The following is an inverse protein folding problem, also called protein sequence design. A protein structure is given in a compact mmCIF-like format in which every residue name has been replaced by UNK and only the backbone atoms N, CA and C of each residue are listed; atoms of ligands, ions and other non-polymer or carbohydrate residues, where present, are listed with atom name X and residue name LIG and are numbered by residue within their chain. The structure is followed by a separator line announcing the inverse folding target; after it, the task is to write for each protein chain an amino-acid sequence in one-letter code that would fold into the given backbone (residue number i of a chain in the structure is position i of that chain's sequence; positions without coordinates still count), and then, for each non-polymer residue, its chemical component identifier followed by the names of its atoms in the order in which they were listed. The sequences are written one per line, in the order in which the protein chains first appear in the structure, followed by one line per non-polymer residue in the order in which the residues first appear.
data_IF_752596882942
#
_entry.id   IF_752596882942
#
_cell.length_a   1.000
_cell.length_b   1.000
_cell.length_c   1.000
_cell.angle_alpha   90.00
_cell.angle_beta   90.00
_cell.angle_gamma   90.00
#
_symmetry.space_group_name_H-M   'P 1'
#
loop_
_entity.id
_entity.type
_entity.pdbx_description
1 polymer ?
#
# COMPACT_ATOMS: atom_id res chain seq x y z
N UNK A 1 -36.60 -3.33 -5.14
CA UNK A 1 -38.47 -3.68 -5.24
C UNK A 1 -39.00 -4.55 -6.08
N UNK A 2 -39.13 -4.52 -7.54
CA UNK A 2 -39.33 -5.18 -8.19
C UNK A 2 -38.07 -6.31 -8.74
N UNK A 3 -36.43 -5.27 -8.93
CA UNK A 3 -35.21 -5.33 -9.46
C UNK A 3 -35.37 -7.35 -8.31
N UNK A 4 -35.85 -6.91 -7.06
CA UNK A 4 -35.02 -7.46 -5.79
C UNK A 4 -36.20 -9.46 -5.57
N UNK A 5 -37.11 -8.74 -6.30
CA UNK A 5 -38.30 -10.02 -6.27
C UNK A 5 -37.54 -10.62 -7.72
N UNK A 6 -37.56 -10.48 -8.47
CA UNK A 6 -36.78 -11.09 -9.70
C UNK A 6 -35.56 -11.51 -9.51
N UNK A 7 -34.47 -10.98 -8.43
CA UNK A 7 -33.00 -11.64 -8.46
C UNK A 7 -33.94 -12.70 -7.35
N UNK A 8 -34.77 -12.48 -6.20
CA UNK A 8 -35.22 -13.20 -5.49
C UNK A 8 -35.44 -14.63 -5.72
N UNK A 9 -36.30 -14.84 -6.95
CA UNK A 9 -37.26 -15.66 -7.87
C UNK A 9 -36.05 -16.55 -8.43
N UNK A 10 -34.82 -16.14 -9.35
CA UNK A 10 -34.09 -16.76 -10.42
C UNK A 10 -33.41 -17.50 -9.40
N UNK A 11 -33.23 -16.87 -8.25
CA UNK A 11 -32.17 -17.47 -6.94
C UNK A 11 -32.66 -18.77 -6.89
N UNK A 12 -34.38 -18.88 -6.48
CA UNK A 12 -35.15 -19.92 -6.39
C UNK A 12 -35.60 -20.92 -7.05
N UNK A 13 -35.35 -20.72 -8.35
CA UNK A 13 -35.70 -21.20 -9.49
C UNK A 13 -34.14 -22.33 -9.81
N UNK A 14 -32.73 -21.81 -9.75
CA UNK A 14 -31.88 -22.34 -9.97
C UNK A 14 -31.73 -23.41 -8.67
N UNK A 15 -31.97 -22.86 -7.49
CA UNK A 15 -32.19 -23.38 -6.62
C UNK A 15 -33.00 -25.00 -6.59
N UNK A 16 -34.12 -24.75 -7.25
CA UNK A 16 -35.50 -25.54 -7.26
C UNK A 16 -35.14 -26.52 -8.37
N UNK A 17 -34.11 -26.41 -9.30
CA UNK A 17 -33.63 -27.25 -10.29
C UNK A 17 -32.37 -27.70 -9.83
N UNK A 18 -31.68 -27.57 -8.92
CA UNK A 18 -30.69 -28.14 -8.32
C UNK A 18 -31.12 -29.42 -8.05
N UNK A 19 -32.08 -29.19 -6.66
CA UNK A 19 -32.98 -30.03 -5.66
C UNK A 19 -33.07 -31.24 -6.68
N UNK A 20 -33.89 -30.72 -8.08
CA UNK A 20 -34.51 -31.44 -8.72
C UNK A 20 -33.76 -32.60 -9.23
N UNK A 21 -32.30 -31.79 -9.78
CA UNK A 21 -31.13 -32.73 -10.59
C UNK A 21 -31.14 -33.98 -9.14
N UNK A 22 -30.60 -33.37 -8.12
CA UNK A 22 -30.22 -34.22 -7.03
C UNK A 22 -31.67 -35.36 -6.58
N UNK A 23 -32.45 -34.89 -6.93
CA UNK A 23 -33.98 -36.10 -6.70
C UNK A 23 -33.66 -36.61 -7.61
N UNK A 24 -33.65 -36.39 -9.07
CA UNK A 24 -33.78 -37.15 -9.93
C UNK A 24 -32.59 -38.30 -9.88
N UNK A 25 -31.45 -37.73 -9.95
CA UNK A 25 -29.88 -38.64 -9.50
C UNK A 25 -29.91 -39.44 -8.59
N UNK A 26 -30.45 -39.59 -7.51
CA UNK A 26 -30.82 -40.30 -6.38
C UNK A 26 -31.96 -41.28 -6.66
N UNK A 27 -32.94 -41.26 -7.83
CA UNK A 27 -33.79 -42.24 -7.70
C UNK A 27 -33.51 -43.06 -8.60
N UNK A 28 -33.37 -44.49 -8.01
CA UNK A 28 -32.83 -45.78 -8.96
C UNK A 28 -33.74 -45.58 -10.34
N UNK A 29 -32.71 -45.28 -11.70
CA UNK A 29 -33.44 -45.83 -12.88
C UNK A 29 -34.70 -46.15 -13.35
N UNK A 30 -34.69 -47.36 -12.77
CA UNK A 30 -36.05 -48.49 -12.54
C UNK A 30 -36.77 -48.03 -12.82
N UNK A 31 -37.22 -47.06 -11.50
CA UNK A 31 -38.41 -46.34 -11.35
C UNK A 31 -38.62 -45.02 -11.97
N UNK A 32 -37.77 -44.77 -12.72
CA UNK A 32 -37.77 -43.75 -13.97
C UNK A 32 -38.14 -44.32 -14.90
N UNK A 33 -38.22 -45.40 -14.98
CA UNK A 33 -38.70 -46.26 -16.80
C UNK A 33 -37.39 -46.97 -17.47
N UNK A 34 -36.16 -46.25 -16.77
CA UNK A 34 -35.43 -46.89 -17.51
C UNK A 34 -35.57 -48.49 -17.29
N UNK A 35 -35.04 -49.37 -18.60
CA UNK A 35 -35.23 -50.53 -18.65
C UNK A 35 -34.68 -51.18 -19.99
N UNK A 36 -33.09 -51.86 -19.40
CA UNK A 36 -32.80 -52.83 -20.60
C UNK A 36 -34.05 -53.66 -21.36
N UNK A 37 -33.21 -53.39 -22.84
CA UNK A 37 -34.27 -53.92 -23.61
C UNK A 37 -33.59 -55.39 -23.35
N UNK A 38 -34.83 -56.56 -23.66
CA UNK A 38 -34.38 -58.12 -23.36
C UNK A 38 -33.00 -58.15 -24.51
N UNK A 39 -31.83 -58.58 -24.16
CA UNK A 39 -30.75 -58.52 -24.88
C UNK A 39 -29.23 -57.79 -24.80
N UNK A 40 -29.30 -56.74 -24.08
CA UNK A 40 -28.50 -55.86 -23.78
C UNK A 40 -27.84 -55.97 -22.97
N UNK A 41 -26.38 -56.79 -23.09
CA UNK A 41 -25.82 -56.70 -21.88
C UNK A 41 -25.66 -55.05 -20.98
N UNK A 42 -26.02 -55.18 -19.52
CA UNK A 42 -26.11 -53.91 -18.71
C UNK A 42 -24.71 -53.49 -18.70
N UNK A 43 -24.27 -52.03 -19.11
CA UNK A 43 -22.76 -51.90 -18.42
C UNK A 43 -22.83 -51.45 -17.05
N UNK A 44 -22.22 -51.86 -16.26
CA UNK A 44 -21.69 -52.45 -15.13
C UNK A 44 -20.94 -51.42 -14.38
N UNK A 45 -20.95 -50.99 -13.21
CA UNK A 45 -19.72 -49.95 -12.59
C UNK A 45 -18.95 -51.17 -12.15
N UNK A 46 -17.30 -50.93 -11.21
CA UNK A 46 -16.70 -51.44 -10.29
C UNK A 46 -17.29 -52.40 -9.06
N UNK A 47 -19.10 -51.57 -8.73
CA UNK A 47 -19.41 -51.98 -7.76
C UNK A 47 -20.48 -53.11 -8.12
N UNK A 48 -20.37 -53.52 -9.53
CA UNK A 48 -21.42 -54.05 -10.07
C UNK A 48 -22.58 -54.25 -10.27
N UNK A 49 -23.64 -52.54 -9.96
CA UNK A 49 -24.67 -51.64 -10.53
C UNK A 49 -24.81 -51.97 -11.80
N UNK A 50 -25.86 -52.15 -12.21
CA UNK A 50 -26.23 -51.71 -13.68
C UNK A 50 -26.72 -49.91 -13.50
N UNK A 51 -25.11 -49.52 -14.17
CA UNK A 51 -25.73 -48.04 -15.16
C UNK A 51 -26.03 -47.71 -16.34
N UNK A 52 -26.97 -46.81 -16.11
CA UNK A 52 -27.90 -46.51 -17.45
C UNK A 52 -27.37 -44.80 -17.35
N UNK A 53 -25.89 -44.88 -18.49
CA UNK A 53 -25.68 -43.48 -18.90
C UNK A 53 -26.14 -42.70 -19.75
N UNK A 54 -27.27 -43.25 -20.43
CA UNK A 54 -28.24 -42.58 -21.27
C UNK A 54 -29.36 -42.26 -20.43
N UNK A 55 -29.86 -43.00 -19.09
CA UNK A 55 -30.97 -41.97 -18.14
C UNK A 55 -30.33 -40.56 -17.52
N UNK A 56 -29.10 -40.68 -17.65
CA UNK A 56 -28.07 -39.73 -16.80
C UNK A 56 -27.91 -38.34 -17.86
N UNK A 57 -28.00 -39.03 -19.07
CA UNK A 57 -28.10 -38.11 -20.20
C UNK A 57 -28.97 -37.33 -20.21
N UNK A 58 -30.16 -37.81 -20.47
CA UNK A 58 -31.71 -37.58 -20.95
C UNK A 58 -32.01 -37.01 -19.51
N UNK A 59 -31.48 -37.17 -18.84
CA UNK A 59 -32.30 -36.26 -17.24
C UNK A 59 -31.56 -34.78 -17.19
N UNK A 60 -30.10 -35.24 -17.67
CA UNK A 60 -29.88 -33.56 -18.22
C UNK A 60 -30.01 -32.51 -18.52
N UNK A 61 -30.20 -33.20 -20.05
CA UNK A 61 -31.35 -32.72 -21.47
C UNK A 61 -32.41 -32.46 -20.91
N UNK A 62 -33.08 -33.32 -20.52
CA UNK A 62 -34.59 -32.62 -20.33
C UNK A 62 -34.50 -31.54 -18.91
N UNK A 63 -33.71 -31.65 -18.24
CA UNK A 63 -33.87 -30.47 -16.98
C UNK A 63 -32.78 -28.86 -17.73
N UNK A 64 -32.16 -29.22 -18.42
CA UNK A 64 -31.97 -28.09 -19.50
C UNK A 64 -32.97 -27.42 -20.05
N UNK A 65 -33.63 -28.28 -20.80
CA UNK A 65 -34.93 -27.39 -21.70
C UNK A 65 -36.41 -27.11 -20.47
N UNK A 66 -36.45 -27.11 -19.52
CA UNK A 66 -37.12 -27.16 -18.20
C UNK A 66 -36.69 -26.27 -17.49
N UNK A 67 -35.44 -25.65 -17.21
CA UNK A 67 -34.36 -24.45 -17.27
C UNK A 67 -34.46 -23.28 -18.19
N UNK A 68 -34.26 -23.80 -19.65
CA UNK A 68 -34.93 -22.57 -20.33
C UNK A 68 -35.85 -22.18 -20.74
N UNK A 69 -37.09 -23.25 -20.30
CA UNK A 69 -38.64 -22.93 -20.70
C UNK A 69 -38.50 -21.67 -19.31
N UNK A 70 -38.32 -22.51 -18.00
CA UNK A 70 -38.75 -21.49 -17.02
C UNK A 70 -38.34 -20.44 -16.85
N UNK A 71 -37.26 -20.26 -17.22
CA UNK A 71 -36.28 -19.01 -17.54
C UNK A 71 -37.46 -17.80 -18.17
N UNK A 72 -37.08 -18.70 -19.82
CA UNK A 72 -38.23 -17.42 -20.60
C UNK A 72 -39.86 -17.66 -20.41
N UNK A 73 -40.08 -18.60 -19.25
CA UNK A 73 -41.97 -18.09 -18.86
C UNK A 73 -42.23 -17.37 -18.09
N UNK A 74 -40.86 -17.33 -17.05
CA UNK A 74 -40.49 -16.59 -15.81
C UNK A 74 -40.94 -15.10 -16.26
N UNK A 75 -39.58 -14.70 -17.03
CA UNK A 75 -39.06 -13.31 -17.66
C UNK A 75 -40.30 -12.92 -18.25
N UNK A 76 -41.22 -13.26 -19.02
CA UNK A 76 -42.58 -13.08 -19.73
C UNK A 76 -43.60 -12.63 -18.81
N UNK A 77 -43.58 -13.39 -17.64
CA UNK A 77 -44.75 -13.24 -16.65
C UNK A 77 -44.15 -12.07 -16.26
N UNK A 78 -42.75 -11.69 -15.23
CA UNK A 78 -42.63 -10.68 -14.61
C UNK A 78 -42.44 -9.56 -15.24
N UNK A 79 -42.29 -9.40 -16.41
CA UNK A 79 -42.52 -8.32 -17.57
C UNK A 79 -43.98 -7.67 -17.29
N UNK A 80 -44.99 -8.88 -17.33
CA UNK A 80 -46.13 -8.07 -17.21
C UNK A 80 -46.76 -8.19 -15.38
N UNK A 81 -46.12 -8.66 -14.91
CA UNK A 81 -46.24 -8.14 -13.01
C UNK A 81 -45.33 -6.62 -13.19
N UNK A 82 -44.37 -6.56 -13.52
CA UNK A 82 -43.68 -5.03 -13.50
C UNK A 82 -44.87 -4.16 -13.94
N UNK A 83 -44.82 -4.34 -15.18
CA UNK A 83 -46.07 -3.42 -15.61
C UNK A 83 -46.77 -3.21 -15.18
N UNK A 84 -47.88 -4.07 -14.59
CA UNK A 84 -49.05 -3.97 -13.27
C UNK A 84 -49.19 -3.38 -12.53
N UNK A 85 -47.41 -3.86 -11.68
CA UNK A 85 -47.28 -2.80 -10.27
C UNK A 85 -47.13 -1.25 -10.63
N UNK A 86 -45.96 -1.24 -11.52
CA UNK A 86 -45.68 0.24 -12.08
C UNK A 86 -47.06 1.32 -12.20
N UNK A 87 -47.74 0.20 -12.89
CA UNK A 87 -48.88 1.39 -13.54
C UNK A 87 -50.79 1.03 -12.75
N UNK A 88 -50.38 -0.03 -11.83
CA UNK A 88 -51.67 0.22 -10.70
C UNK A 88 -51.19 0.42 -9.73
N UNK A 89 -49.90 -0.60 -8.75
CA UNK A 89 -50.12 -0.15 -7.38
C UNK A 89 -49.13 1.35 -7.05
N UNK A 90 -48.02 1.60 -7.76
CA UNK A 90 -47.11 2.48 -7.49
C UNK A 90 -47.54 3.81 -8.05
N UNK A 91 -48.61 3.53 -8.86
CA UNK A 91 -49.49 4.80 -9.67
C UNK A 91 -50.64 6.01 -8.60
N UNK A 92 -50.38 7.08 -8.58
CA UNK A 92 -50.77 7.77 -8.08
C UNK A 92 -51.67 8.69 -9.00
N UNK A 93 -52.85 8.63 -8.78
CA UNK A 93 -54.03 9.20 -9.76
C UNK A 93 -53.84 10.67 -9.86
N UNK A 94 -53.51 11.16 -11.15
CA UNK A 94 -53.50 12.77 -11.47
C UNK A 94 -53.88 13.60 -10.59
N UNK A 95 -55.60 13.51 -10.57
CA UNK A 95 -56.75 14.15 -9.81
C UNK A 95 -56.16 14.04 -8.02
N UNK A 96 -55.65 12.91 -7.41
CA UNK A 96 -54.82 13.30 -6.18
C UNK A 96 -53.71 13.83 -6.36
N UNK A 97 -52.74 14.40 -6.87
CA UNK A 97 -51.60 14.60 -6.92
C UNK A 97 -51.73 15.80 -6.06
N UNK A 98 -52.52 16.64 -6.53
CA UNK A 98 -52.42 18.22 -5.64
C UNK A 98 -53.19 18.28 -4.13
N UNK A 99 -53.76 16.80 -3.90
CA UNK A 99 -54.40 16.54 -2.35
C UNK A 99 -53.51 15.93 -1.34
N UNK A 100 -52.08 14.92 -2.02
CA UNK A 100 -51.88 14.18 -1.30
C UNK A 100 -50.34 14.94 -0.97
N UNK A 101 -49.89 14.89 0.29
CA UNK A 101 -48.76 15.11 0.83
C UNK A 101 -47.83 14.11 1.57
N UNK A 102 -47.22 13.63 1.10
CA UNK A 102 -45.99 13.05 1.82
C UNK A 102 -45.50 13.50 3.02
N UNK A 103 -45.46 12.66 3.97
CA UNK A 103 -44.55 12.84 5.29
C UNK A 103 -43.46 13.78 5.53
N UNK A 104 -42.49 13.38 4.85
CA UNK A 104 -41.54 14.08 4.11
C UNK A 104 -41.40 15.95 4.15
N UNK A 105 -42.75 15.87 3.15
CA UNK A 105 -43.44 17.22 2.95
C UNK A 105 -43.91 18.21 4.48
N UNK A 106 -44.03 17.33 5.26
CA UNK A 106 -45.11 17.93 6.53
C UNK A 106 -44.44 19.37 6.95
N UNK A 107 -43.03 19.58 6.89
CA UNK A 107 -42.36 20.79 7.20
C UNK A 107 -41.81 21.69 6.08
N UNK A 108 -42.09 21.29 4.99
CA UNK A 108 -41.78 22.15 3.87
C UNK A 108 -42.62 22.69 3.45
N UNK A 109 -42.36 24.14 3.94
CA UNK A 109 -43.23 25.31 2.78
C UNK A 109 -42.43 25.76 1.71
N UNK A 110 -43.15 25.48 0.81
CA UNK A 110 -42.40 26.06 -0.73
C UNK A 110 -42.50 27.52 -0.51
N UNK A 111 -43.46 28.11 0.25
CA UNK A 111 -43.35 29.46 0.44
C UNK A 111 -41.56 30.37 -0.07
N UNK A 112 -41.41 31.09 -0.73
CA UNK A 112 -40.32 31.51 -1.36
C UNK A 112 -39.84 32.82 0.26
N UNK A 113 -39.78 32.34 1.17
CA UNK A 113 -39.13 33.59 2.39
C UNK A 113 -39.23 32.87 3.59
N UNK A 114 -38.48 32.16 3.93
CA UNK A 114 -38.40 31.24 5.08
C UNK A 114 -37.13 31.87 5.55
N UNK A 115 -37.17 33.07 6.44
CA UNK A 115 -35.77 33.37 7.43
C UNK A 115 -34.84 32.50 7.27
N UNK A 116 -34.81 30.89 8.17
CA UNK A 116 -33.78 30.27 8.29
C UNK A 116 -33.62 28.99 7.12
N UNK A 117 -33.93 29.78 5.87
CA UNK A 117 -33.54 28.66 4.77
C UNK A 117 -31.73 28.29 4.61
N UNK A 118 -31.26 27.54 4.15
CA UNK A 118 -29.76 27.49 4.49
C UNK A 118 -29.37 28.16 3.23
N UNK A 119 -28.78 29.39 3.59
CA UNK A 119 -28.47 30.51 2.58
C UNK A 119 -27.40 29.48 1.98
N UNK A 120 -26.83 29.78 0.83
CA UNK A 120 -25.84 28.91 0.27
C UNK A 120 -24.44 29.11 0.88
N UNK A 121 -24.13 30.32 1.21
CA UNK A 121 -22.95 30.18 2.26
C UNK A 121 -22.50 29.34 3.46
N UNK A 122 -24.27 28.95 4.19
CA UNK A 122 -23.82 27.92 5.07
C UNK A 122 -23.89 26.92 4.49
N UNK A 123 -24.15 26.51 3.33
CA UNK A 123 -24.13 24.93 2.60
C UNK A 123 -22.57 25.06 2.10
N UNK A 124 -21.97 25.82 1.70
CA UNK A 124 -20.07 26.23 1.35
C UNK A 124 -19.77 25.60 2.40
N UNK A 125 -19.66 26.75 3.22
CA UNK A 125 -19.21 26.26 5.17
C UNK A 125 -19.53 24.76 5.28
N UNK A 126 -20.57 24.37 5.11
CA UNK A 126 -20.41 23.11 5.54
C UNK A 126 -19.81 21.83 4.69
N UNK A 127 -19.87 22.07 3.62
CA UNK A 127 -19.17 21.27 2.26
C UNK A 127 -17.73 21.51 2.93
N UNK A 128 -17.09 22.69 2.98
CA UNK A 128 -16.25 22.45 2.92
C UNK A 128 -15.39 22.06 4.65
N UNK A 129 -16.16 21.76 5.60
CA UNK A 129 -16.04 21.45 7.03
C UNK A 129 -16.03 19.65 6.95
N UNK A 130 -16.83 19.37 5.88
CA UNK A 130 -17.05 17.93 5.45
C UNK A 130 -15.72 17.31 4.62
N UNK A 131 -14.96 18.07 3.79
CA UNK A 131 -13.99 18.00 2.68
C UNK A 131 -12.87 18.12 4.16
N UNK A 132 -12.63 19.12 4.63
CA UNK A 132 -11.73 18.86 6.21
C UNK A 132 -12.19 17.41 7.09
N UNK A 133 -12.91 17.13 7.38
CA UNK A 133 -13.01 16.13 8.44
C UNK A 133 -12.63 14.96 7.63
N UNK A 134 -13.23 14.54 6.16
CA UNK A 134 -12.88 13.56 5.05
C UNK A 134 -11.21 13.51 5.38
N UNK A 135 -10.55 14.80 5.12
CA UNK A 135 -9.29 14.45 4.79
C UNK A 135 -8.62 14.60 6.40
N UNK A 136 -9.42 14.92 7.41
CA UNK A 136 -8.60 14.46 8.71
C UNK A 136 -8.57 12.99 8.90
N UNK A 137 -9.79 12.45 8.50
CA UNK A 137 -10.37 10.97 8.96
C UNK A 137 -8.98 9.91 8.10
N UNK A 138 -8.75 10.68 6.67
CA UNK A 138 -7.98 9.73 5.87
C UNK A 138 -6.65 9.63 6.53
N UNK A 139 -6.46 11.00 6.82
CA UNK A 139 -5.37 11.03 7.87
C UNK A 139 -4.42 10.04 8.67
N UNK A 140 -5.85 10.49 9.65
CA UNK A 140 -5.56 9.68 10.94
C UNK A 140 -5.88 8.02 10.76
N UNK A 141 -6.68 7.38 9.69
CA UNK A 141 -6.81 6.21 9.46
C UNK A 141 -5.30 5.43 8.57
N UNK A 142 -4.46 6.42 8.04
CA UNK A 142 -2.64 6.33 7.94
C UNK A 142 -1.93 6.41 9.00
N UNK A 143 -2.36 7.21 9.70
CA UNK A 143 -1.72 6.71 11.29
C UNK A 143 -1.65 5.93 11.90
N UNK A 144 -3.07 5.45 12.54
CA UNK A 144 -3.46 3.97 12.90
C UNK A 144 -2.95 2.88 11.85
N UNK A 145 -2.92 2.92 10.93
CA UNK A 145 -2.05 1.77 10.35
C UNK A 145 -0.78 2.08 10.65
N UNK A 146 -0.13 3.11 10.60
CA UNK A 146 1.63 3.36 11.00
C UNK A 146 1.20 3.04 12.27
N UNK A 147 0.82 3.70 13.10
CA UNK A 147 0.92 2.96 14.71
C UNK A 147 0.85 1.95 14.56
N UNK A 148 -0.16 0.98 14.18
CA UNK A 148 -0.30 -0.50 14.49
C UNK A 148 0.98 -2.00 13.98
N UNK A 149 1.38 -0.86 12.85
CA UNK A 149 2.32 -1.64 12.31
C UNK A 149 3.88 -1.14 13.09
N UNK A 150 4.33 0.01 13.56
CA UNK A 150 5.13 -0.13 15.12
C UNK A 150 4.70 -0.68 16.20
N UNK A 151 3.83 -0.49 16.60
CA UNK A 151 2.93 -1.63 17.75
C UNK A 151 3.71 -3.09 17.56
N UNK A 152 3.30 -3.89 15.93
CA UNK A 152 3.48 -5.17 15.51
C UNK A 152 4.79 -5.20 15.92
N UNK A 153 5.69 -4.31 15.57
CA UNK A 153 7.05 -4.66 15.30
C UNK A 153 7.49 -4.42 16.73
N UNK A 154 7.44 -3.43 17.44
CA UNK A 154 7.31 -3.43 19.34
C UNK A 154 7.07 -4.70 19.96
N UNK A 155 5.54 -5.36 19.48
CA UNK A 155 5.37 -6.85 20.10
C UNK A 155 6.26 -7.78 19.56
N UNK A 156 6.86 -7.97 18.29
CA UNK A 156 7.39 -9.21 18.20
C UNK A 156 8.93 -8.70 18.45
N UNK A 157 9.26 -7.83 18.75
CA UNK A 157 10.79 -7.51 19.86
C UNK A 157 10.20 -7.62 21.07
N UNK A 158 9.62 -7.37 21.45
CA UNK A 158 9.14 -7.87 22.90
C UNK A 158 8.81 -9.45 23.55
N UNK A 159 8.30 -10.14 22.13
CA UNK A 159 7.82 -11.14 21.86
C UNK A 159 9.43 -12.15 21.89
N UNK A 160 9.87 -12.10 20.97
CA UNK A 160 11.63 -12.56 21.05
C UNK A 160 12.02 -12.65 22.03
N UNK A 161 12.45 -11.48 22.95
CA UNK A 161 12.85 -11.15 24.38
C UNK A 161 12.19 -12.43 25.49
N UNK A 162 11.15 -12.14 25.67
CA UNK A 162 10.53 -13.06 26.83
C UNK A 162 10.59 -14.51 25.86
N UNK A 163 10.43 -15.32 24.89
CA UNK A 163 10.29 -16.34 24.54
C UNK A 163 12.14 -17.09 25.03
N UNK A 164 13.23 -16.07 25.01
CA UNK A 164 14.02 -16.59 25.70
C UNK A 164 14.71 -16.46 26.86
N UNK A 165 13.06 -15.81 27.89
CA UNK A 165 13.07 -16.12 29.60
C UNK A 165 12.76 -17.55 30.11
N UNK A 166 12.05 -18.48 28.93
CA UNK A 166 11.50 -19.34 29.48
C UNK A 166 12.41 -20.66 28.66
N UNK A 167 13.33 -20.85 29.11
CA UNK A 167 14.24 -22.38 29.05
C UNK A 167 13.34 -23.19 30.09
N UNK A 168 12.40 -24.52 29.32
CA UNK A 168 12.52 -25.93 29.50
C UNK A 168 11.38 -26.15 30.01
N UNK A 169 10.61 -26.86 28.53
CA UNK A 169 10.63 -28.30 29.05
C UNK A 169 9.11 -29.03 27.63
N UNK A 170 9.49 -29.39 26.55
CA UNK A 170 8.94 -30.74 26.24
C UNK A 170 7.53 -29.99 25.24
N UNK A 171 7.16 -31.26 24.09
CA UNK A 171 5.90 -31.40 23.35
C UNK A 171 5.21 -31.12 22.45
N UNK A 172 5.42 -32.18 21.40
CA UNK A 172 4.53 -32.74 20.38
C UNK A 172 4.45 -31.55 19.65
N UNK A 173 5.24 -31.79 17.63
CA UNK A 173 4.28 -31.65 16.48
C UNK A 173 3.06 -31.46 16.54
N UNK A 174 2.28 -30.15 15.98
CA UNK A 174 1.77 -30.54 14.41
C UNK A 174 2.16 -29.29 13.83
N UNK A 175 2.12 -29.85 12.42
CA UNK A 175 1.97 -29.08 11.58
C UNK A 175 0.93 -28.45 11.12
N UNK A 176 0.65 -27.31 10.21
CA UNK A 176 -0.42 -26.97 9.43
C UNK A 176 -0.55 -25.18 9.51
N UNK A 177 0.50 -24.61 8.55
CA UNK A 177 -0.20 -23.58 7.43
C UNK A 177 1.02 -22.78 7.29
N UNK A 178 1.19 -23.15 5.82
CA UNK A 178 2.35 -22.03 5.27
C UNK A 178 1.65 -20.54 5.17
N UNK A 179 1.34 -19.81 5.29
CA UNK A 179 1.05 -18.51 4.99
C UNK A 179 2.66 -17.69 4.39
N UNK A 180 1.86 -18.00 3.21
CA UNK A 180 2.41 -16.90 1.99
C UNK A 180 3.45 -15.74 2.21
N UNK A 181 4.90 -15.45 1.93
CA UNK A 181 4.99 -13.89 1.12
C UNK A 181 4.56 -12.82 1.43
N UNK A 182 4.82 -11.91 2.22
CA UNK A 182 4.79 -10.71 2.27
C UNK A 182 6.45 -9.70 2.73
N UNK A 183 6.44 -9.01 1.76
CA UNK A 183 7.73 -7.99 1.88
C UNK A 183 8.45 -8.35 2.77
N UNK A 184 9.42 -8.68 3.24
CA UNK A 184 10.65 -8.94 4.34
C UNK A 184 10.88 -7.34 4.11
N UNK A 185 10.60 -6.79 5.29
CA UNK A 185 10.87 -5.75 6.23
C UNK A 185 11.75 -6.02 6.98
N UNK A 186 12.94 -6.83 6.80
CA UNK A 186 14.15 -6.94 7.57
C UNK A 186 14.27 -6.35 8.97
N UNK A 187 13.78 -6.49 9.88
CA UNK A 187 13.98 -6.01 11.33
C UNK A 187 15.05 -6.28 11.65
N UNK A 188 16.01 -5.18 12.27
CA UNK A 188 17.07 -5.51 13.38
C UNK A 188 16.97 -6.79 14.07
N UNK A 189 17.01 -7.97 14.30
CA UNK A 189 16.84 -9.07 15.33
C UNK A 189 18.15 -8.99 15.95
N UNK A 190 17.35 -8.25 17.45
CA UNK A 190 18.48 -8.18 18.54
C UNK A 190 18.85 -9.21 19.06
N UNK A 191 18.43 -10.32 18.84
CA UNK A 191 18.64 -11.74 19.20
C UNK A 191 20.07 -11.82 18.84
N UNK A 192 20.57 -11.58 18.23
CA UNK A 192 22.56 -11.44 17.74
C UNK A 192 22.75 -11.19 19.21
N UNK A 193 22.17 -10.11 20.22
CA UNK A 193 22.93 -9.58 21.40
C UNK A 193 23.38 -10.58 22.64
N UNK A 194 22.10 -11.79 22.19
CA UNK A 194 22.27 -12.64 23.38
C UNK A 194 22.42 -13.73 23.00
N UNK A 195 22.23 -14.38 21.68
CA UNK A 195 22.44 -15.47 20.89
C UNK A 195 24.25 -15.56 20.53
N UNK A 196 25.03 -14.79 19.94
CA UNK A 196 26.12 -14.91 19.72
C UNK A 196 26.74 -15.54 20.76
N UNK A 197 27.96 -16.48 20.13
CA UNK A 197 28.51 -17.86 21.26
C UNK A 197 29.88 -16.59 22.49
N UNK A 198 30.02 -15.32 22.19
CA UNK A 198 30.64 -14.58 23.22
C UNK A 198 29.48 -13.73 24.19
N UNK A 199 28.49 -13.82 23.92
CA UNK A 199 27.17 -13.44 25.25
C UNK A 199 27.39 -14.09 25.68
N UNK A 200 26.66 -15.73 25.10
CA UNK A 200 26.96 -17.29 25.67
C UNK A 200 27.85 -17.23 27.14
N UNK A 201 29.13 -17.13 26.96
CA UNK A 201 30.22 -17.00 27.49
C UNK A 201 30.26 -15.95 28.57
N UNK A 202 29.04 -14.91 28.60
CA UNK A 202 29.13 -14.26 29.09
C UNK A 202 28.32 -14.33 30.18
N UNK A 203 27.27 -15.17 29.93
CA UNK A 203 26.10 -15.23 30.59
C UNK A 203 25.24 -14.28 30.30
N UNK A 204 25.52 -13.92 29.62
CA UNK A 204 24.04 -12.88 28.67
C UNK A 204 22.88 -13.75 28.33
N UNK A 205 21.47 -13.74 29.08
CA UNK A 205 20.33 -14.49 28.23
C UNK A 205 20.10 -15.97 28.98
N UNK A 206 21.43 -16.63 30.32
CA UNK A 206 21.04 -17.51 31.00
C UNK A 206 19.44 -17.77 31.66
N UNK A 207 18.79 -17.78 31.56
CA UNK A 207 17.37 -17.53 32.25
C UNK A 207 17.48 -18.47 33.84
N UNK A 208 18.67 -18.68 34.33
CA UNK A 208 18.52 -19.06 35.86
C UNK A 208 17.56 -18.00 36.94
N UNK A 209 16.91 -18.62 37.46
CA UNK A 209 16.00 -18.49 38.13
C UNK A 209 16.37 -17.43 39.49
N UNK A 210 16.79 -16.07 39.50
CA UNK A 210 16.96 -14.96 40.60
C UNK A 210 16.75 -13.62 40.14
N UNK A 211 16.15 -12.77 41.49
CA UNK A 211 15.73 -11.68 41.30
C UNK A 211 16.62 -10.69 40.89
N UNK A 212 17.88 -10.92 40.86
CA UNK A 212 18.72 -9.74 40.62
C UNK A 212 20.22 -9.95 39.42
N UNK A 213 19.77 -10.48 38.21
CA UNK A 213 20.94 -10.90 37.33
C UNK A 213 20.76 -9.55 36.31
N UNK A 214 21.86 -8.98 36.60
CA UNK A 214 22.78 -7.72 35.52
C UNK A 214 23.94 -8.31 35.33
N UNK A 215 23.83 -9.22 34.88
CA UNK A 215 25.48 -10.17 34.85
C UNK A 215 26.78 -8.80 33.96
N UNK A 216 25.62 -7.98 32.60
CA UNK A 216 26.70 -7.55 32.52
C UNK A 216 27.18 -6.34 33.34
N UNK A 217 26.43 -5.77 34.49
CA UNK A 217 26.83 -4.80 35.08
C UNK A 217 27.35 -5.13 36.14
N UNK A 218 27.79 -6.21 36.43
CA UNK A 218 28.67 -6.90 37.73
C UNK A 218 29.95 -7.75 36.63
N UNK A 219 29.98 -7.98 35.44
CA UNK A 219 31.03 -8.03 34.59
C UNK A 219 31.77 -7.26 34.22
N UNK A 220 31.09 -5.81 33.96
CA UNK A 220 31.73 -4.64 34.23
C UNK A 220 32.55 -3.82 34.70
N UNK A 221 31.44 -3.99 36.49
CA UNK A 221 32.35 -2.88 37.50
C UNK A 221 33.54 -4.46 37.75
N UNK A 222 33.27 -5.67 37.97
CA UNK A 222 34.20 -6.08 37.75
C UNK A 222 35.71 -6.06 37.16
N UNK A 223 35.64 -5.82 35.99
CA UNK A 223 36.79 -5.42 34.42
C UNK A 223 37.42 -3.96 35.38
N UNK A 224 36.08 -2.90 35.87
CA UNK A 224 36.36 -1.77 35.65
C UNK A 224 37.40 -1.89 37.21
N UNK A 225 36.89 -2.53 38.46
CA UNK A 225 37.81 -2.77 39.48
C UNK A 225 38.91 -3.36 39.53
N UNK A 226 39.05 -4.21 38.55
CA UNK A 226 40.71 -5.04 38.03
C UNK A 226 41.48 -3.82 37.45
N UNK A 227 41.02 -2.87 36.84
CA UNK A 227 42.06 -2.34 36.03
C UNK A 227 42.91 -1.45 36.85
N UNK A 228 42.65 -0.99 37.92
CA UNK A 228 43.84 -0.31 38.68
C UNK A 228 44.87 -1.10 38.94
N UNK A 229 44.54 -2.21 39.36
CA UNK A 229 45.45 -3.68 39.59
C UNK A 229 46.56 -3.74 38.68
N UNK A 230 45.77 -3.67 37.64
CA UNK A 230 46.71 -3.75 36.22
C UNK A 230 47.43 -3.02 35.84
N UNK A 231 47.14 -1.18 35.95
CA UNK A 231 47.35 -0.26 35.91
C UNK A 231 48.79 -0.10 37.01
N UNK A 232 48.66 -0.52 37.71
CA UNK A 232 49.99 -0.91 38.63
C UNK A 232 51.04 -1.53 38.53
N UNK A 233 50.54 -2.69 38.11
CA UNK A 233 51.09 -4.17 37.52
C UNK A 233 52.03 -3.59 36.46
N UNK A 234 51.16 -2.70 35.51
CA UNK A 234 51.76 -1.91 34.21
C UNK A 234 53.04 -0.76 34.87
N UNK A 235 53.05 -0.67 35.66
CA UNK A 235 53.72 1.11 36.29
C UNK A 235 54.78 0.35 36.83
N UNK A 236 54.74 -0.59 37.15
CA UNK A 236 56.01 -1.60 37.72
C UNK A 236 56.34 -2.84 36.74
N UNK A 237 56.25 -3.22 35.32
CA UNK A 237 56.51 -3.23 34.46
C UNK A 237 57.48 -2.57 33.44
N UNK A 238 56.43 -1.46 33.42
CA UNK A 238 57.36 -0.72 32.36
C UNK A 238 58.66 -0.03 32.55
N UNK A 239 59.17 -0.09 34.21
CA UNK A 239 60.74 0.06 34.17
C UNK A 239 61.25 -0.92 33.67
N UNK A 240 61.22 -2.58 33.91
CA UNK A 240 61.61 -3.35 33.95
C UNK A 240 61.46 -4.08 32.16
N UNK A 241 60.70 -3.35 31.40
CA UNK A 241 60.39 -3.24 30.21
C UNK A 241 61.83 -2.50 29.23
N UNK A 242 61.49 -1.36 30.07
CA UNK A 242 63.05 0.04 29.80
C UNK A 242 64.43 -0.46 30.34
N UNK A 243 64.51 -1.71 31.16
CA UNK A 243 65.64 -2.26 31.31
C UNK A 243 66.25 -3.25 30.65
N UNK A 244 64.96 -3.71 29.71
CA UNK A 244 65.40 -4.65 28.41
C UNK A 244 65.91 -4.06 26.95
N UNK A 245 67.08 -4.61 26.76
CA UNK A 245 68.30 -3.85 25.42
C UNK A 245 66.92 -4.18 24.29
N UNK A 246 66.49 -2.81 24.21
CA UNK A 246 65.45 -2.91 22.68
C UNK A 246 65.85 -3.98 21.72
N UNK A 247 65.56 -5.22 21.12
CA UNK A 247 65.93 -5.90 19.92
C UNK A 247 65.65 -5.59 18.96
N UNK A 248 66.87 -5.63 17.59
CA UNK A 248 67.20 -4.86 16.67
C UNK A 248 65.50 -4.97 15.45
N UNK A 249 65.12 -5.72 15.70
CA UNK A 249 63.26 -6.34 15.48
C UNK A 249 62.38 -4.87 15.10
N UNK A 250 62.61 -4.14 16.32
CA UNK A 250 61.58 -2.57 16.34
C UNK A 250 61.56 -1.81 15.07
N UNK A 251 63.02 -1.51 14.59
CA UNK A 251 62.99 -1.25 13.59
C UNK A 251 62.36 -1.48 12.65
N UNK A 252 62.36 -2.41 11.89
CA UNK A 252 62.25 -3.16 10.48
C UNK A 252 60.66 -3.19 10.92
N UNK A 253 59.77 -3.59 11.72
CA UNK A 253 58.51 -3.12 12.11
C UNK A 253 58.10 -2.12 11.73
N UNK A 254 58.46 -0.88 12.48
CA UNK A 254 57.91 0.67 11.95
C UNK A 254 57.68 0.69 10.57
N UNK A 255 59.04 0.09 9.50
CA UNK A 255 59.38 -0.02 8.30
C UNK A 255 57.95 -0.56 7.71
N UNK A 256 57.68 -1.76 7.97
CA UNK A 256 56.68 -2.56 7.35
C UNK A 256 55.64 -2.13 7.74
N UNK A 257 55.14 -1.50 8.86
CA UNK A 257 53.96 -0.74 9.45
C UNK A 257 53.61 0.67 8.35
N UNK A 258 54.73 1.07 7.87
CA UNK A 258 54.57 2.12 7.12
C UNK A 258 54.39 1.96 6.32
N UNK A 259 55.44 0.97 5.08
CA UNK A 259 55.08 -0.26 3.72
C UNK A 259 53.29 -0.47 3.44
N UNK A 260 52.84 -0.78 4.59
CA UNK A 260 51.59 -1.54 4.87
C UNK A 260 50.41 -0.44 4.60
N UNK A 261 50.50 0.88 5.26
CA UNK A 261 49.89 1.90 5.16
C UNK A 261 49.70 2.51 4.05
N UNK A 262 51.14 2.70 3.27
CA UNK A 262 50.94 3.22 2.38
C UNK A 262 50.35 2.30 0.79
N UNK A 263 50.35 0.74 1.02
CA UNK A 263 49.20 0.24 0.26
C UNK A 263 47.78 0.08 0.29
N UNK A 264 47.70 0.52 1.71
CA UNK A 264 46.26 0.82 1.86
C UNK A 264 45.81 1.92 1.47
N UNK A 265 46.18 3.22 1.58
CA UNK A 265 46.03 4.43 0.91
C UNK A 265 46.06 4.08 -0.82
N UNK A 266 47.42 3.39 -1.30
CA UNK A 266 47.36 3.74 -2.75
C UNK A 266 45.92 2.57 -3.29
N UNK A 267 45.60 1.30 -2.51
CA UNK A 267 44.36 0.85 -2.94
C UNK A 267 42.95 1.52 -2.53
N UNK A 268 43.00 2.35 -1.65
CA UNK A 268 42.08 3.37 -0.93
C UNK A 268 41.93 4.15 -2.34
N UNK A 269 43.04 4.41 -2.84
CA UNK A 269 42.98 5.83 -3.94
C UNK A 269 42.42 5.01 -5.22
N UNK A 270 43.03 3.94 -5.92
CA UNK A 270 42.30 3.34 -6.89
C UNK A 270 41.11 3.15 -7.12
N UNK A 271 40.67 2.28 -5.73
CA UNK A 271 39.12 2.51 -5.44
C UNK A 271 38.31 3.34 -5.85
N UNK A 272 39.13 4.60 -4.97
CA UNK A 272 37.73 6.01 -5.22
C UNK A 272 38.08 6.20 -7.12
N UNK A 273 39.58 6.06 -7.44
CA UNK A 273 39.25 6.54 -9.24
C UNK A 273 38.56 5.42 -9.99
N UNK A 274 38.52 4.05 -9.39
CA UNK A 274 37.82 3.49 -10.71
C UNK A 274 36.42 3.55 -9.82
N UNK A 275 35.99 3.91 -8.85
CA UNK A 275 34.43 4.25 -8.41
C UNK A 275 33.74 5.49 -9.11
N UNK A 276 34.81 6.54 -8.93
CA UNK A 276 34.45 7.83 -9.71
C UNK A 276 35.28 8.63 -11.07
N UNK A 277 35.27 7.54 -11.52
CA UNK A 277 34.90 7.43 -13.25
C UNK A 277 34.05 7.55 -13.70
N UNK A 278 33.16 8.83 -13.98
CA UNK A 278 32.92 8.50 -15.36
C UNK A 278 31.65 10.33 -15.05
N UNK A 279 32.81 10.92 -15.33
CA UNK A 279 31.90 12.15 -15.72
C UNK A 279 33.37 13.33 -16.09
N UNK A 280 34.20 13.13 -17.06
CA UNK A 280 34.71 14.39 -17.43
C UNK A 280 34.20 15.73 -18.23
N UNK A 281 33.90 16.75 -17.05
CA UNK A 281 33.75 17.95 -17.12
C UNK A 281 34.80 18.26 -16.36
N UNK A 282 35.30 19.70 -17.26
CA UNK A 282 36.73 20.40 -17.13
C UNK A 282 36.32 21.49 -15.88
N UNK A 283 37.06 21.80 -15.93
CA UNK A 283 37.30 22.86 -14.39
C UNK A 283 37.33 22.21 -13.24
N UNK A 284 38.46 22.43 -12.33
CA UNK A 284 38.60 21.84 -11.11
C UNK A 284 38.03 22.54 -9.96
N UNK A 285 37.19 21.84 -8.42
CA UNK A 285 37.60 22.02 -7.74
C UNK A 285 37.02 21.14 -6.57
N UNK A 286 37.97 20.19 -6.29
CA UNK A 286 37.64 18.79 -5.38
C UNK A 286 37.06 19.09 -4.18
N UNK A 287 35.29 19.62 -3.84
CA UNK A 287 34.66 19.47 -2.65
C UNK A 287 34.04 18.22 -2.90
N UNK A 288 34.03 17.16 -2.14
CA UNK A 288 33.19 16.01 -1.41
C UNK A 288 31.73 16.29 -1.31
N UNK A 289 31.04 17.12 -2.80
CA UNK A 289 29.56 17.77 -3.18
C UNK A 289 29.05 16.44 -3.00
N UNK A 290 28.16 15.99 -1.72
CA UNK A 290 26.66 15.35 -2.28
C UNK A 290 26.15 15.89 -3.14
N UNK A 291 25.30 15.06 -3.77
CA UNK A 291 24.76 15.45 -5.36
C UNK A 291 24.16 16.68 -5.56
N UNK A 292 24.56 17.28 -6.78
CA UNK A 292 24.81 18.27 -6.98
C UNK A 292 23.02 18.60 -7.63
N UNK A 293 22.07 19.35 -6.94
CA UNK A 293 20.81 19.53 -7.01
C UNK A 293 20.96 20.33 -8.68
N UNK A 294 20.12 19.43 -9.60
CA UNK A 294 20.06 19.82 -10.83
C UNK A 294 18.82 21.32 -11.13
N UNK A 295 19.34 22.04 -11.85
CA UNK A 295 18.43 23.36 -12.12
C UNK A 295 17.02 22.87 -12.36
N UNK A 296 16.54 22.06 -12.66
CA UNK A 296 15.11 21.19 -13.06
C UNK A 296 14.68 21.02 -10.89
N UNK A 297 15.81 20.51 -10.34
CA UNK A 297 15.04 20.35 -8.83
C UNK A 297 15.01 22.09 -8.47
N UNK A 298 15.85 23.00 -9.08
CA UNK A 298 15.30 23.96 -8.31
C UNK A 298 14.15 24.64 -9.20
N UNK A 299 14.06 24.27 -9.72
CA UNK A 299 12.95 24.98 -10.46
C UNK A 299 11.61 24.17 -9.86
N UNK A 300 11.97 22.68 -9.88
CA UNK A 300 10.63 22.06 -9.11
C UNK A 300 10.45 22.57 -7.57
N UNK A 301 11.57 22.94 -6.70
CA UNK A 301 11.50 23.87 -5.76
C UNK A 301 11.06 25.13 -5.26
N UNK A 302 10.89 26.48 -6.85
CA UNK A 302 10.31 27.48 -6.94
C UNK A 302 9.06 27.14 -7.60
N UNK A 303 8.57 26.17 -8.13
CA UNK A 303 7.25 25.73 -8.70
C UNK A 303 6.15 25.59 -6.79
N UNK A 304 7.38 24.93 -6.03
CA UNK A 304 6.32 24.29 -4.87
C UNK A 304 6.07 25.48 -3.71
N UNK A 305 7.53 26.38 -3.83
CA UNK A 305 7.60 27.23 -2.99
C UNK A 305 6.28 28.71 -3.75
N UNK A 306 6.42 28.77 -5.10
CA UNK A 306 5.27 29.57 -5.60
C UNK A 306 3.78 29.31 -5.08
N UNK A 307 3.76 27.69 -5.30
CA UNK A 307 2.35 27.21 -4.82
C UNK A 307 1.51 27.02 -3.61
N UNK A 308 2.90 27.14 -2.63
CA UNK A 308 3.17 27.28 -1.08
C UNK A 308 2.79 28.76 -0.72
N UNK A 309 3.01 29.66 -1.53
CA UNK A 309 3.09 31.59 -1.63
C UNK A 309 1.32 31.90 -2.04
N UNK A 310 0.88 30.87 -3.48
CA UNK A 310 -0.39 31.16 -3.57
C UNK A 310 -1.23 30.66 -2.62
N UNK A 311 -0.79 29.97 -1.88
CA UNK A 311 -2.33 29.34 -1.06
C UNK A 311 -2.39 30.07 0.99
N UNK A 312 -1.59 31.15 0.77
CA UNK A 312 -2.11 32.09 1.95
C UNK A 312 -1.79 33.60 1.40
N UNK A 313 -2.82 34.07 1.44
CA UNK A 313 -2.82 35.59 0.78
C UNK A 313 -4.35 36.07 0.17
N UNK A 314 -4.90 36.69 0.29
CA UNK A 314 -6.90 36.51 -0.18
C UNK A 314 -6.64 37.01 -1.42
N UNK A 315 -7.99 36.55 -2.05
CA UNK A 315 -8.80 36.06 -3.42
C UNK A 315 -9.25 37.72 -3.82
N UNK A 316 -8.47 38.50 -4.62
CA UNK A 316 -9.05 39.46 -5.74
C UNK A 316 -9.39 39.19 -6.49
N UNK A 317 -10.90 39.05 -7.22
CA UNK A 317 -11.13 38.64 -7.89
C UNK A 317 -11.51 39.80 -9.18
N UNK A 318 -10.81 39.27 -10.05
CA UNK A 318 -10.83 40.08 -11.65
C UNK A 318 -11.30 38.89 -12.58
N UNK A 319 -12.40 39.65 -13.52
CA UNK A 319 -12.66 38.70 -14.79
C UNK A 319 -12.04 38.21 -15.97
N UNK A 320 -11.68 37.26 -16.56
CA UNK A 320 -11.12 37.04 -17.86
C UNK A 320 -12.38 36.81 -18.67
N UNK A 321 -12.28 37.52 -19.43
CA UNK A 321 -13.38 38.09 -20.55
C UNK A 321 -12.61 37.62 -21.84
N UNK A 322 -12.93 36.34 -22.24
CA UNK A 322 -12.43 36.02 -23.55
C UNK A 322 -11.84 36.80 -25.15
N UNK A 323 -10.50 36.91 -25.14
CA UNK A 323 -10.22 36.84 -26.64
C UNK A 323 -9.25 36.61 -27.48
N UNK A 324 -9.26 35.37 -27.84
CA UNK A 324 -8.07 34.70 -28.65
C UNK A 324 -7.98 35.77 -30.32
N UNK A 325 -6.31 35.78 -30.09
CA UNK A 325 -6.03 35.68 -31.77
C UNK A 325 -5.08 34.80 -32.21
N UNK A 326 -5.18 34.56 -33.33
CA UNK A 326 -4.25 33.68 -34.49
C UNK A 326 -3.33 33.86 -34.75
N UNK A 327 -2.05 32.68 -35.20
CA UNK A 327 -0.83 33.07 -35.20
C UNK A 327 -0.32 33.75 -36.72
N UNK A 328 1.08 34.71 -35.78
CA UNK A 328 1.32 35.36 -37.18
C UNK A 328 2.81 34.13 -38.21
N UNK A 329 2.64 34.25 -39.25
CA UNK A 329 3.92 33.76 -40.34
C UNK A 329 5.19 34.48 -40.36
N UNK A 330 6.25 33.72 -40.25
CA UNK A 330 7.66 34.50 -40.58
C UNK A 330 7.68 35.27 -42.39
N UNK A 331 8.46 36.14 -42.73
CA UNK A 331 9.60 36.26 -43.66
C UNK A 331 9.15 37.34 -43.98
N UNK A 332 10.51 38.28 -43.21
CA UNK A 332 11.57 39.07 -44.45
C UNK A 332 11.23 40.30 -45.28
N UNK A 333 11.63 41.12 -45.42
CA UNK A 333 12.09 42.56 -45.97
C UNK A 333 12.72 43.82 -45.17
N UNK A 334 14.16 43.82 -44.68
CA UNK A 334 15.40 43.75 -45.23
C UNK A 334 15.07 45.58 -46.09
N UNK A 335 16.01 46.34 -45.19
CA UNK A 335 16.31 47.90 -45.50
C UNK A 335 15.21 48.74 -45.13
N UNK A 336 15.93 49.48 -44.49
CA UNK A 336 16.62 51.04 -44.36
C UNK A 336 15.78 52.72 -44.22
N UNK A 337 16.21 52.58 -42.58
CA UNK A 337 16.16 53.63 -42.00
C UNK A 337 16.34 54.73 -43.30
N UNK A 338 15.80 56.26 -44.27
CA UNK A 338 16.62 57.30 -43.48
C UNK A 338 16.26 58.46 -44.48
N UNK A 339 15.30 59.41 -43.96
CA UNK A 339 15.23 60.83 -44.77
C UNK A 339 14.45 61.71 -43.96
N UNK A 340 14.48 62.43 -42.55
CA UNK A 340 15.72 63.50 -42.73
C UNK A 340 14.92 64.66 -43.61
N UNK A 341 14.29 65.27 -42.93
CA UNK A 341 13.70 67.24 -43.05
C UNK A 341 13.69 67.22 -44.34
N UNK A 342 12.61 68.37 -44.86
CA UNK A 342 12.22 69.34 -45.74
C UNK A 342 11.30 70.59 -44.96
N UNK A 343 12.05 71.70 -44.74
CA UNK A 343 11.66 73.23 -45.21
C UNK A 343 12.87 74.05 -45.95
N UNK A 344 12.08 74.66 -46.97
CA UNK A 344 12.08 75.79 -46.91
C UNK A 344 10.62 76.55 -47.32
N UNK A 345 10.14 77.53 -46.60
CA UNK A 345 9.76 78.84 -47.12
C UNK A 345 10.31 80.13 -48.21
N UNK A 346 10.05 80.21 -49.03
CA UNK A 346 9.82 81.74 -49.63
C UNK A 346 10.86 82.06 -50.42
N UNK A 347 9.83 82.48 -51.56
CA UNK A 347 10.57 83.10 -52.61
C UNK A 347 11.34 84.91 -52.30
N UNK A 348 12.33 85.04 -52.87
CA UNK A 348 12.73 86.37 -53.71
C UNK A 348 13.88 86.59 -53.85
N UNK A 349 14.58 87.03 -55.01
CA UNK A 349 15.34 87.99 -55.49
C UNK A 349 16.28 87.43 -56.36
#
# INVERSE_FOLDING_TARGET
MSNDVINSVNNLIYQAISSLEDGLQSTPPERLGFRHGPGTIPDTDDDGNIQYPEARLEIENGLHQLETLLEATVDKAFDKFEIYVLRNVLTVPEDLTGWIRLSHHEGLSLEPSREDAPTEESLTLQRQKLRETKKLNRLLTQECARNDAVLSQLRSMVATTKHNSHGTSSGSMNAGVPSTSEAEVQFPNLSFLLSDPRAKKLRMGDGGAGPSHTPLTTTTNFILSQLPALRAVLVQLRPKVQTLPKSVNEMDLDQKKGERREYINSRAKLHLERTGGSSEGEQGHGIVRGKRVNAEDVQALESVTTTFLKNHGPKATVSHRSVEPQPRKRLSKLLGFNQKLDAPSAISS
#
